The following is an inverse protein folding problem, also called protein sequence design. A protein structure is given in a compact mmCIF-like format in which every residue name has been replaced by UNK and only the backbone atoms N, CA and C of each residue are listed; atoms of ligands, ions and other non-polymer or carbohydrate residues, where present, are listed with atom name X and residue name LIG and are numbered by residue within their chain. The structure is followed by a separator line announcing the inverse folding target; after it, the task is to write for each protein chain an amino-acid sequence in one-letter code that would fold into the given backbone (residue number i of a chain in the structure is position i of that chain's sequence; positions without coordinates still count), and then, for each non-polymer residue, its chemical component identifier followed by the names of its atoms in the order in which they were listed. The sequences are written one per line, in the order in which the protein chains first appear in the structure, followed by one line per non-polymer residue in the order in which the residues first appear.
data_IF_830966811747
#
_entry.id   IF_830966811747
#
_cell.length_a   1.000
_cell.length_b   1.000
_cell.length_c   1.000
_cell.angle_alpha   90.00
_cell.angle_beta   90.00
_cell.angle_gamma   90.00
#
_symmetry.space_group_name_H-M   'P 1'
#
loop_
_entity.id
_entity.type
_entity.pdbx_description
1 polymer ?
#
# COMPACT_ATOMS: atom_id res chain seq x y z
N UNK A 1 5.95 9.27 -6.29
CA UNK A 1 5.14 8.32 -5.03
C UNK A 1 4.23 8.50 -4.49
N UNK A 2 2.61 8.11 -3.55
CA UNK A 2 2.09 8.29 -2.96
C UNK A 2 2.99 7.68 -1.53
N UNK A 3 2.33 7.97 -0.59
CA UNK A 3 3.24 7.23 1.06
C UNK A 3 2.46 6.09 1.05
N UNK A 4 2.39 4.84 1.77
CA UNK A 4 1.90 3.78 2.29
C UNK A 4 0.50 4.48 2.82
N UNK A 5 1.00 5.20 3.61
CA UNK A 5 -0.66 5.96 4.62
C UNK A 5 -1.51 6.50 3.54
N UNK A 6 -1.20 7.59 2.91
CA UNK A 6 -1.93 7.97 2.03
C UNK A 6 -2.56 6.44 1.37
N UNK A 7 -1.72 5.55 0.48
CA UNK A 7 -3.01 4.19 0.28
C UNK A 7 -3.76 4.18 1.09
N UNK A 8 -3.37 3.73 2.43
CA UNK A 8 -4.06 3.52 3.26
C UNK A 8 -5.48 4.06 3.75
N UNK A 9 -5.43 4.85 3.81
CA UNK A 9 -6.70 6.32 4.10
C UNK A 9 -7.72 6.14 2.67
N UNK A 10 -6.63 6.02 1.36
CA UNK A 10 -7.09 6.42 0.08
C UNK A 10 -8.37 5.28 0.29
N UNK A 11 -7.38 3.58 0.33
CA UNK A 11 -8.30 2.20 0.50
C UNK A 11 -9.70 2.20 1.69
N UNK A 12 -9.04 2.53 2.96
CA UNK A 12 -10.20 2.71 4.00
C UNK A 12 -11.07 3.48 3.98
N UNK A 13 -11.10 5.35 2.80
CA UNK A 13 -12.36 5.86 2.72
C UNK A 13 -13.21 5.11 1.57
N UNK A 14 -12.49 4.28 0.54
CA UNK A 14 -13.19 3.75 -0.57
C UNK A 14 -13.99 2.35 -0.17
N UNK A 15 -13.57 2.01 0.80
CA UNK A 15 -14.17 0.25 1.46
C UNK A 15 -15.70 0.98 2.19
N UNK A 16 -15.11 2.43 3.03
CA UNK A 16 -16.40 2.79 3.98
C UNK A 16 -16.10 1.63 5.33
N UNK A 17 -14.75 1.34 5.67
CA UNK A 17 -14.84 -0.03 6.61
C UNK A 17 -13.20 -0.06 7.39
N UNK A 18 -12.90 -0.19 8.23
CA UNK A 18 -11.34 -0.80 8.75
C UNK A 18 -10.49 -1.61 7.83
N UNK A 19 -10.14 -1.72 7.35
CA UNK A 19 -9.16 -2.82 6.87
C UNK A 19 -8.96 -3.71 8.22
N UNK A 20 -9.39 -5.16 7.59
CA UNK A 20 -8.44 -6.40 8.57
C UNK A 20 -7.17 -6.39 8.75
N UNK A 21 -6.47 -6.25 10.18
CA UNK A 21 -5.11 -7.10 10.09
C UNK A 21 -4.78 -7.41 8.62
N UNK A 22 -5.26 -8.78 7.79
CA UNK A 22 -4.74 -9.39 7.12
C UNK A 22 -4.79 -8.60 5.73
N UNK A 23 -5.95 -7.28 5.69
CA UNK A 23 -5.88 -6.95 4.28
C UNK A 23 -4.64 -5.84 4.39
N UNK A 24 -4.38 -5.43 5.78
CA UNK A 24 -3.63 -4.02 6.12
C UNK A 24 -1.68 -4.70 5.88
N UNK A 25 -1.66 -6.32 6.28
CA UNK A 25 -0.59 -6.98 5.48
C UNK A 25 -0.44 -7.38 4.18
N UNK A 26 -1.42 -7.34 3.28
CA UNK A 26 -1.40 -7.47 2.70
C UNK A 26 -0.72 -6.03 1.46
N UNK A 27 -1.59 -4.91 1.90
CA UNK A 27 -1.21 -3.96 1.38
C UNK A 27 -0.18 -3.45 1.45
N UNK A 28 0.57 -3.77 2.97
CA UNK A 28 1.84 -3.17 3.15
C UNK A 28 3.32 -4.27 2.12
N UNK A 29 2.63 -5.19 2.15
CA UNK A 29 3.60 -6.30 1.10
C UNK A 29 3.92 -5.78 -0.68
N UNK A 30 2.54 -5.14 -0.69
CA UNK A 30 2.28 -4.67 -2.05
C UNK A 30 3.31 -3.48 -2.29
N UNK A 31 3.03 -2.73 -1.33
CA UNK A 31 3.72 -1.30 -1.54
C UNK A 31 4.92 -1.38 -1.55
N UNK A 32 5.28 -2.52 -0.39
CA UNK A 32 6.93 -2.49 -0.59
C UNK A 32 7.32 -3.14 -1.92
N UNK A 33 6.98 -4.13 -2.55
CA UNK A 33 7.09 -4.87 -3.63
C UNK A 33 7.08 -3.64 -4.83
N UNK A 34 6.27 -2.90 -5.08
CA UNK A 34 6.00 -1.76 -5.83
C UNK A 34 7.99 -1.02 -5.72
N UNK A 35 7.55 -0.54 -4.22
CA UNK A 35 8.86 0.23 -3.99
C UNK A 35 9.86 -0.43 -4.36
N UNK A 36 10.93 -1.96 -4.11
CA UNK A 36 11.64 -2.41 -4.77
C UNK A 36 11.34 -2.49 -6.51
N UNK A 37 10.30 -2.68 -7.21
CA UNK A 37 10.34 -2.78 -8.76
C UNK A 37 10.74 -1.12 -9.29
N UNK A 38 10.26 0.00 -8.41
CA UNK A 38 10.65 0.99 -8.78
C UNK A 38 12.04 1.37 -9.02
N UNK A 39 12.56 1.19 -7.51
CA UNK A 39 14.17 1.10 -7.58
C UNK A 39 14.74 0.26 -8.52
N UNK A 40 14.23 -0.99 -8.91
CA UNK A 40 15.05 -1.80 -9.95
C UNK A 40 15.07 -1.40 -11.08
N UNK A 41 13.77 -0.41 -11.37
CA UNK A 41 13.76 0.37 -12.92
C UNK A 41 14.64 1.36 -13.11
N UNK A 42 15.13 2.12 -12.13
CA UNK A 42 15.74 3.27 -11.95
C UNK A 42 17.37 3.26 -11.73
N UNK A 43 18.12 1.95 -11.86
CA UNK A 43 18.90 1.66 -11.54
C UNK A 43 19.61 1.17 -13.23
#
# INVERSE_FOLDING_TARGET
MKSYLQIYYDIKNKLDRELTLDEVKFLQWVFNRYVEEEKEQSA
#
